data_IF_866397886275
#
_entry.id   IF_866397886275
#
_cell.length_a   1.000
_cell.length_b   1.000
_cell.length_c   1.000
_cell.angle_alpha   90.00
_cell.angle_beta   90.00
_cell.angle_gamma   90.00
#
_symmetry.space_group_name_H-M   'P 1'
#
loop_
_entity.id
_entity.type
_entity.pdbx_description
1 polymer ?
#
# COMPACT_ATOMS: atom_id res chain seq x y z
N UNK A 1 38.76 -12.23 -9.62
CA UNK A 1 37.25 -10.93 -9.72
C UNK A 1 37.31 -10.27 -8.74
N UNK A 2 37.44 -9.04 -8.58
CA UNK A 2 37.32 -8.29 -7.23
C UNK A 2 35.70 -7.55 -7.49
N UNK A 3 34.83 -7.80 -6.51
CA UNK A 3 33.48 -7.42 -6.42
C UNK A 3 33.78 -5.46 -5.80
N UNK A 4 33.81 -5.10 -6.78
CA UNK A 4 33.56 -3.27 -6.66
C UNK A 4 32.35 -3.52 -5.90
N UNK A 5 32.43 -3.03 -4.45
CA UNK A 5 31.34 -2.25 -3.97
C UNK A 5 30.38 -1.70 -4.84
N UNK A 6 29.52 -2.06 -5.84
CA UNK A 6 28.48 -1.11 -6.49
C UNK A 6 27.77 -0.51 -5.65
N UNK A 7 27.96 0.71 -5.08
CA UNK A 7 27.33 1.74 -4.58
C UNK A 7 26.12 1.69 -4.54
N UNK A 8 25.20 0.75 -3.44
CA UNK A 8 23.80 0.72 -3.72
C UNK A 8 22.99 1.55 -2.53
N UNK A 9 22.35 2.10 -3.14
CA UNK A 9 21.80 3.11 -2.65
C UNK A 9 19.95 2.69 -1.64
N UNK A 10 20.11 2.11 -0.61
CA UNK A 10 18.71 1.59 0.01
C UNK A 10 18.44 2.68 0.92
N UNK A 11 17.30 2.87 0.40
CA UNK A 11 15.83 3.12 1.02
C UNK A 11 14.81 2.74 1.92
N UNK A 12 15.52 3.00 2.93
CA UNK A 12 14.56 1.71 3.54
C UNK A 12 14.43 3.82 4.52
N UNK A 13 12.79 3.15 5.35
CA UNK A 13 12.00 4.22 6.57
C UNK A 13 13.05 4.43 7.60
N UNK A 14 13.12 5.42 8.17
CA UNK A 14 13.94 5.26 9.48
C UNK A 14 13.20 4.92 10.73
N UNK A 15 13.83 4.16 11.23
CA UNK A 15 13.13 3.56 11.90
C UNK A 15 12.51 4.20 13.54
N UNK A 16 13.52 5.14 14.13
CA UNK A 16 13.49 6.51 14.60
C UNK A 16 12.46 7.31 14.85
N UNK A 17 12.60 8.14 13.15
CA UNK A 17 11.13 8.89 12.76
C UNK A 17 9.64 8.47 12.74
N UNK A 18 9.63 6.88 12.47
CA UNK A 18 8.52 6.18 12.31
C UNK A 18 8.18 6.07 14.35
N UNK A 19 9.26 5.64 15.23
CA UNK A 19 8.63 5.90 16.58
C UNK A 19 8.71 7.18 17.09
N UNK A 20 9.06 8.43 16.32
CA UNK A 20 8.33 9.28 16.99
C UNK A 20 7.36 9.67 16.80
N UNK A 21 6.95 9.48 15.34
CA UNK A 21 5.49 9.48 14.59
C UNK A 21 4.58 8.96 15.95
N UNK A 22 4.90 7.55 15.84
CA UNK A 22 4.06 6.54 17.37
C UNK A 22 3.95 7.09 18.27
N UNK A 23 5.38 7.69 18.75
CA UNK A 23 5.05 8.01 20.51
C UNK A 23 4.09 9.54 20.31
N UNK A 24 4.28 10.47 19.50
CA UNK A 24 3.42 11.58 19.08
C UNK A 24 1.75 11.23 19.13
N UNK A 25 1.52 10.08 18.29
CA UNK A 25 -0.12 9.64 18.20
C UNK A 25 -0.78 8.94 19.01
N UNK A 26 0.21 8.11 20.04
CA UNK A 26 -0.09 7.75 21.24
C UNK A 26 -0.28 8.56 22.44
N UNK A 27 0.26 10.05 22.37
CA UNK A 27 0.69 11.10 23.42
C UNK A 27 -0.91 11.74 22.99
N UNK A 28 -1.20 11.98 21.58
CA UNK A 28 -2.53 12.90 20.55
C UNK A 28 -3.49 11.53 21.36
N UNK A 29 -3.54 10.76 21.30
CA UNK A 29 -4.64 9.96 21.64
C UNK A 29 -5.06 10.05 23.40
N UNK A 30 -3.69 9.75 23.52
CA UNK A 30 -4.32 9.98 25.27
C UNK A 30 -4.45 11.27 25.66
N UNK A 31 -3.77 12.43 24.83
CA UNK A 31 -4.65 13.79 25.15
C UNK A 31 -6.32 14.01 24.58
N UNK A 32 -6.68 13.06 23.64
CA UNK A 32 -8.23 13.31 23.01
C UNK A 32 -8.44 12.49 24.41
N UNK A 33 -8.40 11.57 25.25
CA UNK A 33 -8.82 10.62 26.16
C UNK A 33 -9.33 11.56 26.90
N UNK A 34 -8.30 12.77 27.56
CA UNK A 34 -8.71 13.50 28.90
C UNK A 34 -9.62 14.79 28.13
N UNK A 35 -10.06 15.10 26.76
CA UNK A 35 -10.90 15.54 26.63
C UNK A 35 -12.74 15.06 26.53
N UNK A 36 -12.00 13.53 26.61
CA UNK A 36 -13.95 13.18 27.10
C UNK A 36 -14.72 13.13 28.08
N UNK A 37 -14.27 13.80 29.22
CA UNK A 37 -15.09 14.07 30.22
C UNK A 37 -15.60 15.24 30.60
N UNK A 38 -15.06 16.53 29.66
CA UNK A 38 -16.04 17.58 29.15
C UNK A 38 -17.12 17.44 28.42
N UNK A 39 -16.73 16.77 27.11
CA UNK A 39 -17.58 16.10 25.85
C UNK A 39 -18.23 15.28 26.40
N UNK A 40 -18.66 14.42 27.81
CA UNK A 40 -19.04 13.57 27.78
C UNK A 40 -20.51 14.31 28.85
N UNK A 41 -19.88 15.20 29.53
CA UNK A 41 -20.76 15.99 30.27
C UNK A 41 -21.41 17.37 29.20
N UNK A 42 -20.85 17.31 28.19
CA UNK A 42 -21.67 18.41 27.44
C UNK A 42 -22.77 17.39 26.88
N UNK A 43 -22.52 16.40 25.98
CA UNK A 43 -23.51 15.03 25.24
C UNK A 43 -24.63 14.83 26.71
N UNK A 44 -24.25 14.75 27.80
CA UNK A 44 -25.61 14.34 28.85
C UNK A 44 -26.00 15.96 28.95
N UNK A 45 -25.87 17.09 28.42
CA UNK A 45 -26.78 18.18 28.54
C UNK A 45 -27.42 18.35 27.63
N UNK A 46 -27.43 17.25 26.82
CA UNK A 46 -28.31 17.18 25.28
C UNK A 46 -29.63 16.93 25.50
N UNK A 47 -30.75 17.22 25.62
CA UNK A 47 -32.23 16.61 25.60
C UNK A 47 -32.67 15.44 24.18
N UNK A 48 -31.98 15.36 23.78
CA UNK A 48 -32.31 14.68 22.36
C UNK A 48 -31.17 13.63 22.02
N UNK A 49 -30.68 12.59 22.97
CA UNK A 49 -29.72 11.20 22.76
C UNK A 49 -30.36 9.99 22.40
N UNK A 50 -30.54 9.75 21.37
CA UNK A 50 -30.69 7.91 21.30
C UNK A 50 -30.16 7.13 21.68
N UNK A 51 -29.16 7.05 22.37
CA UNK A 51 -28.24 5.86 22.55
C UNK A 51 -28.02 5.67 24.45
N UNK A 52 -29.01 5.99 24.99
CA UNK A 52 -28.90 5.46 26.34
C UNK A 52 -28.84 4.29 27.51
N UNK A 53 -28.81 3.27 26.15
CA UNK A 53 -28.06 1.75 26.71
C UNK A 53 -26.78 1.88 27.07
N UNK A 54 -25.86 1.58 26.16
CA UNK A 54 -24.47 1.77 25.92
C UNK A 54 -23.92 3.05 27.26
N UNK A 55 -24.92 4.03 27.39
CA UNK A 55 -24.52 4.98 28.51
C UNK A 55 -24.18 4.62 29.75
N UNK A 56 -25.59 3.82 29.77
CA UNK A 56 -25.62 3.77 31.59
C UNK A 56 -24.74 2.43 31.82
N UNK A 57 -24.02 1.36 30.74
CA UNK A 57 -23.04 0.48 30.97
C UNK A 57 -21.60 1.51 31.18
N UNK A 58 -21.38 2.83 30.61
CA UNK A 58 -20.16 3.33 30.89
C UNK A 58 -20.09 4.33 32.53
N UNK A 59 -21.39 4.60 32.72
CA UNK A 59 -21.64 5.76 33.66
C UNK A 59 -21.46 4.79 35.02
N UNK A 60 -21.73 3.31 34.92
CA UNK A 60 -21.83 2.06 36.25
C UNK A 60 -20.49 2.06 36.49
N UNK A 61 -18.96 2.63 36.15
CA UNK A 61 -17.84 2.20 36.22
C UNK A 61 -17.59 3.51 37.12
N UNK A 62 -16.82 3.34 38.27
CA UNK A 62 -16.59 4.39 38.84
C UNK A 62 -15.04 4.88 38.66
N UNK A 63 -14.99 6.45 38.42
CA UNK A 63 -13.63 6.99 37.97
C UNK A 63 -12.98 6.59 39.11
N UNK A 64 -11.35 6.47 39.04
CA UNK A 64 -11.02 6.46 37.55
C UNK A 64 -11.01 5.38 36.47
N UNK A 65 -11.35 4.28 36.97
CA UNK A 65 -11.32 3.22 36.11
C UNK A 65 -12.15 3.25 34.66
N UNK A 66 -12.96 4.32 34.72
CA UNK A 66 -13.51 4.45 32.89
C UNK A 66 -12.78 5.00 31.86
N UNK A 67 -12.02 6.25 32.58
CA UNK A 67 -11.04 6.83 31.95
C UNK A 67 -9.92 5.93 31.81
N UNK A 68 -9.25 5.41 32.98
CA UNK A 68 -8.06 4.49 32.52
C UNK A 68 -8.41 3.40 31.53
N UNK A 69 -9.71 2.72 31.78
CA UNK A 69 -10.08 1.52 30.57
C UNK A 69 -10.09 2.22 29.24
N UNK A 70 -10.95 3.58 28.98
CA UNK A 70 -10.88 4.21 27.63
C UNK A 70 -9.54 4.46 27.08
N UNK A 71 -8.77 5.21 27.86
CA UNK A 71 -7.06 5.57 27.61
C UNK A 71 -6.26 4.36 27.13
N UNK A 72 -6.66 3.10 27.97
CA UNK A 72 -5.84 2.01 27.67
C UNK A 72 -6.42 0.82 26.49
N UNK A 73 -7.23 1.26 26.05
CA UNK A 73 -8.10 0.70 24.94
C UNK A 73 -7.60 1.46 23.70
N UNK A 74 -7.79 2.97 23.56
CA UNK A 74 -7.40 3.95 22.59
C UNK A 74 -5.61 3.82 22.08
N UNK A 75 -5.20 3.25 23.10
CA UNK A 75 -4.03 3.30 22.75
C UNK A 75 -3.39 1.77 22.38
N UNK A 76 -3.87 0.76 22.98
CA UNK A 76 -4.04 -0.79 22.37
C UNK A 76 -4.28 -0.37 20.56
N UNK A 77 -5.98 0.10 20.88
CA UNK A 77 -5.81 0.03 18.96
C UNK A 77 -5.11 1.05 18.42
N UNK A 78 -5.01 1.80 19.24
CA UNK A 78 -3.86 2.79 17.91
C UNK A 78 -2.25 2.34 17.37
N UNK A 79 -1.94 1.32 18.54
CA UNK A 79 -0.48 0.60 18.48
C UNK A 79 -1.19 -0.51 17.63
N UNK A 80 -2.06 -1.61 17.68
CA UNK A 80 -2.29 -2.40 16.92
C UNK A 80 -2.84 -1.94 15.37
N UNK A 81 -3.28 -0.13 15.06
CA UNK A 81 -3.14 0.04 13.87
C UNK A 81 -1.84 0.29 13.19
N UNK A 82 -1.12 0.85 14.01
CA UNK A 82 0.42 1.23 13.86
C UNK A 82 1.02 -0.10 13.53
N UNK A 83 0.84 -0.91 14.50
CA UNK A 83 1.84 -2.67 13.94
C UNK A 83 1.31 -3.03 12.83
N UNK A 84 0.08 -2.64 12.21
CA UNK A 84 -0.34 -3.61 11.06
C UNK A 84 0.69 -2.84 9.96
N UNK A 85 0.20 -1.60 9.94
CA UNK A 85 1.42 -0.12 9.09
C UNK A 85 2.84 -0.77 8.66
N UNK A 86 3.19 -1.63 9.87
CA UNK A 86 4.32 -1.48 10.09
C UNK A 86 5.02 -2.93 9.18
N UNK A 87 4.10 -4.18 9.13
CA UNK A 87 3.98 -5.14 8.38
C UNK A 87 4.19 -5.17 6.64
N UNK A 88 3.89 -3.82 6.14
CA UNK A 88 3.63 -4.16 4.96
C UNK A 88 4.63 -2.91 4.20
N UNK A 89 5.97 -2.77 4.72
CA UNK A 89 6.88 -1.95 4.16
C UNK A 89 8.08 -2.51 3.85
N UNK A 90 8.12 -1.98 2.64
CA UNK A 90 8.71 -2.28 1.44
C UNK A 90 9.91 -1.72 1.52
N UNK A 91 11.23 -2.14 1.92
CA UNK A 91 12.63 -1.32 1.29
C UNK A 91 13.24 -1.74 0.15
N UNK A 92 13.28 -0.61 -0.55
CA UNK A 92 13.63 -0.59 -2.06
C UNK A 92 15.74 -0.35 -2.00
N UNK A 93 15.83 -1.27 -2.77
CA UNK A 93 17.72 -1.31 -3.02
C UNK A 93 18.02 -0.92 -4.02
N UNK A 94 18.45 -0.19 -4.83
CA UNK A 94 19.20 0.43 -5.58
C UNK A 94 20.06 0.29 -6.11
N UNK A 95 20.64 -0.37 -7.23
CA UNK A 95 22.03 -0.52 -7.52
C UNK A 95 22.39 -0.40 -9.01
N UNK A 96 23.68 -0.67 -9.30
CA UNK A 96 24.01 -0.17 -10.93
C UNK A 96 23.14 -1.47 -11.87
N UNK A 97 23.41 -2.63 -10.97
CA UNK A 97 23.17 -3.96 -11.83
C UNK A 97 21.59 -4.61 -11.45
N UNK A 98 21.30 -4.10 -10.31
CA UNK A 98 19.99 -4.66 -9.82
C UNK A 98 19.20 -3.68 -8.77
N UNK A 99 17.94 -4.16 -9.16
CA UNK A 99 17.14 -3.70 -8.23
C UNK A 99 16.63 -4.53 -6.90
N UNK A 100 16.69 -4.54 -5.78
CA UNK A 100 16.16 -5.38 -4.76
C UNK A 100 15.02 -4.99 -4.24
N UNK A 101 13.75 -5.10 -4.29
CA UNK A 101 12.75 -5.26 -3.57
C UNK A 101 12.24 -6.06 -2.22
N UNK A 102 12.07 -5.64 -0.92
CA UNK A 102 12.27 -7.00 0.12
C UNK A 102 11.34 -6.29 0.82
N UNK A 103 10.17 -6.96 0.87
CA UNK A 103 8.85 -6.78 1.59
C UNK A 103 9.01 -8.27 2.83
N UNK A 104 8.22 -7.70 3.82
CA UNK A 104 7.89 -8.84 4.89
C UNK A 104 7.66 -9.95 4.68
N UNK A 105 8.61 -11.44 4.50
CA UNK A 105 8.22 -12.58 3.80
C UNK A 105 8.58 -12.13 2.24
N UNK A 106 9.51 -11.75 1.70
CA UNK A 106 9.44 -11.60 0.00
C UNK A 106 10.72 -11.23 -0.37
N UNK A 107 11.11 -11.34 -0.79
CA UNK A 107 12.49 -10.89 -1.87
C UNK A 107 12.43 -10.82 -3.00
N UNK A 108 12.62 -9.89 -4.14
CA UNK A 108 12.97 -9.84 -5.51
C UNK A 108 13.80 -9.59 -6.04
N UNK A 109 14.56 -9.73 -6.33
CA UNK A 109 15.72 -9.41 -7.07
C UNK A 109 15.70 -9.13 -8.80
N UNK A 110 15.81 -8.55 -9.56
CA UNK A 110 15.34 -7.60 -10.84
C UNK A 110 16.48 -7.36 -11.19
N UNK A 111 17.06 -7.92 -12.31
CA UNK A 111 18.45 -7.61 -13.25
C UNK A 111 17.95 -6.17 -13.78
N UNK A 112 19.26 -5.35 -13.58
CA UNK A 112 18.74 -3.53 -14.68
C UNK A 112 18.22 -4.31 -15.85
N UNK A 113 18.61 -5.25 -16.91
CA UNK A 113 18.82 -5.28 -18.18
C UNK A 113 16.82 -5.56 -18.14
N UNK A 114 16.22 -6.38 -17.07
CA UNK A 114 15.24 -6.32 -17.15
C UNK A 114 13.82 -5.25 -16.64
N UNK A 115 14.69 -4.06 -16.51
CA UNK A 115 14.41 -2.89 -15.99
C UNK A 115 14.03 -2.07 -17.54
N UNK A 116 13.02 -1.79 -18.33
CA UNK A 116 12.97 -0.34 -19.01
C UNK A 116 12.48 0.81 -18.27
N UNK A 117 11.62 0.74 -17.45
CA UNK A 117 10.92 2.10 -17.32
C UNK A 117 10.55 1.68 -15.90
N UNK A 118 10.80 3.35 -15.10
CA UNK A 118 10.54 3.35 -13.65
C UNK A 118 9.46 4.25 -13.14
N UNK A 119 8.31 3.95 -12.51
CA UNK A 119 7.60 5.09 -12.42
C UNK A 119 6.79 5.08 -10.81
N UNK A 120 6.30 6.01 -9.50
CA UNK A 120 5.63 5.89 -8.80
C UNK A 120 4.32 6.16 -9.39
N UNK A 121 3.09 5.47 -8.86
CA UNK A 121 1.64 5.65 -9.51
C UNK A 121 1.13 5.55 -7.69
N UNK A 122 0.99 6.53 -7.20
CA UNK A 122 0.48 6.57 -6.03
C UNK A 122 1.44 6.76 -4.53
N UNK A 123 1.06 5.34 -4.19
CA UNK A 123 2.10 4.92 -3.26
C UNK A 123 2.51 3.79 -3.09
N UNK A 124 2.54 3.68 -4.67
CA UNK A 124 3.46 2.15 -5.52
C UNK A 124 4.26 2.73 -6.17
N UNK A 125 5.21 1.48 -5.84
CA UNK A 125 6.85 1.78 -7.16
C UNK A 125 6.09 0.63 -8.38
N UNK A 126 6.35 1.21 -9.57
CA UNK A 126 5.87 0.19 -10.66
C UNK A 126 7.44 0.48 -11.50
N UNK A 127 7.46 -0.86 -11.91
CA UNK A 127 9.09 -1.36 -12.32
C UNK A 127 8.45 -2.19 -13.87
N UNK A 128 8.55 -1.54 -15.04
CA UNK A 128 7.92 -2.32 -16.36
C UNK A 128 9.64 -2.82 -17.05
N UNK A 129 9.09 -3.91 -17.67
CA UNK A 129 10.37 -4.30 -18.66
C UNK A 129 10.53 -3.26 -19.74
N UNK A 130 11.37 -3.86 -20.67
CA UNK A 130 11.64 -2.98 -21.94
C UNK A 130 10.67 -3.50 -22.87
N UNK A 131 9.52 -3.96 -22.71
CA UNK A 131 8.31 -4.35 -23.92
C UNK A 131 7.05 -3.52 -22.95
N UNK A 132 7.04 -3.13 -21.99
CA UNK A 132 6.06 -2.41 -20.91
C UNK A 132 5.76 -4.00 -20.31
N UNK A 133 6.12 -4.68 -19.99
CA UNK A 133 5.40 -5.77 -19.07
C UNK A 133 5.72 -5.34 -17.84
N UNK A 134 4.83 -5.70 -17.13
CA UNK A 134 4.76 -5.46 -15.38
C UNK A 134 5.95 -6.13 -14.53
N UNK A 135 7.03 -6.35 -13.98
CA UNK A 135 7.98 -7.09 -13.36
C UNK A 135 7.54 -6.88 -11.96
N UNK A 136 7.58 -5.77 -11.29
CA UNK A 136 7.09 -5.13 -9.95
C UNK A 136 6.19 -4.23 -9.44
N UNK A 137 4.96 -4.20 -8.91
CA UNK A 137 4.60 -3.03 -8.28
C UNK A 137 4.40 -3.45 -6.60
N UNK A 138 4.88 -2.54 -6.12
CA UNK A 138 5.25 -2.61 -4.83
C UNK A 138 4.57 -1.53 -4.28
N UNK A 139 4.07 -1.80 -2.73
CA UNK A 139 3.39 -0.68 -1.71
C UNK A 139 4.98 -0.16 -1.75
N UNK A 140 4.97 1.42 -1.79
CA UNK A 140 6.15 2.18 -1.37
C UNK A 140 6.07 3.64 -1.00
N UNK A 141 5.94 3.85 0.36
CA UNK A 141 5.93 5.55 1.13
C UNK A 141 7.22 6.27 0.53
N UNK A 142 8.06 6.20 0.23
CA UNK A 142 9.26 6.81 0.05
C UNK A 142 8.43 8.20 -1.46
N UNK A 143 9.55 9.54 -0.52
CA UNK A 143 8.98 10.53 -1.60
C UNK A 143 9.43 10.54 -3.30
N UNK A 144 8.51 10.75 -3.98
CA UNK A 144 8.82 10.32 -5.21
C UNK A 144 10.18 10.94 -6.02
N UNK A 145 10.52 12.19 -5.31
CA UNK A 145 11.52 13.23 -5.71
C UNK A 145 13.18 11.83 -5.37
N UNK A 146 12.82 11.51 -4.04
CA UNK A 146 14.16 10.39 -3.25
C UNK A 146 13.92 9.17 -3.98
N UNK A 147 13.06 9.10 -4.26
CA UNK A 147 13.07 7.28 -5.67
C UNK A 147 13.94 7.65 -6.86
N UNK A 148 13.11 8.82 -7.27
CA UNK A 148 13.79 9.59 -8.72
C UNK A 148 15.20 9.67 -9.14
N UNK A 149 15.58 10.33 -8.00
CA UNK A 149 17.00 10.67 -7.52
C UNK A 149 17.83 9.69 -8.03
N UNK A 150 17.59 8.30 -6.98
CA UNK A 150 17.94 6.74 -6.18
C UNK A 150 18.10 6.16 -7.89
N UNK A 151 17.23 6.58 -8.52
CA UNK A 151 16.84 5.67 -9.75
C UNK A 151 18.02 5.90 -11.13
N UNK A 152 17.98 7.40 -10.68
CA UNK A 152 18.58 8.28 -12.39
C UNK A 152 19.90 8.03 -11.80
N UNK A 153 20.28 7.97 -10.77
CA UNK A 153 21.89 8.34 -10.24
C UNK A 153 22.62 6.58 -10.68
N UNK A 154 21.60 5.39 -10.50
CA UNK A 154 21.93 4.25 -11.00
C UNK A 154 21.69 3.99 -12.49
N UNK A 155 21.51 5.28 -13.35
CA UNK A 155 21.15 4.48 -14.40
C UNK A 155 19.85 4.12 -15.11
N UNK A 156 18.80 3.98 -14.08
CA UNK A 156 17.09 3.44 -14.46
C UNK A 156 16.75 5.14 -15.54
N UNK A 157 15.43 4.22 -16.03
CA UNK A 157 14.87 5.27 -17.19
C UNK A 157 13.53 5.84 -15.89
N UNK A 158 13.81 6.73 -15.45
CA UNK A 158 12.69 7.39 -14.57
C UNK A 158 11.89 7.79 -15.04
N UNK A 159 10.45 7.56 -15.40
CA UNK A 159 9.34 8.30 -16.15
C UNK A 159 8.16 9.25 -15.14
N UNK A 160 7.77 9.77 -15.32
CA UNK A 160 6.58 11.08 -14.88
C UNK A 160 5.53 9.75 -14.57
N UNK A 161 5.19 9.05 -15.07
CA UNK A 161 3.97 8.08 -15.17
C UNK A 161 3.86 7.09 -16.20
N UNK A 162 2.90 6.28 -16.46
CA UNK A 162 3.10 5.24 -17.12
C UNK A 162 2.68 5.43 -18.96
N UNK A 163 4.09 5.01 -19.29
CA UNK A 163 4.36 5.67 -20.81
C UNK A 163 3.36 4.95 -21.43
N UNK A 164 2.95 3.94 -21.23
CA UNK A 164 1.53 3.04 -22.06
C UNK A 164 -0.03 3.60 -21.69
N UNK A 165 -0.13 4.51 -20.75
CA UNK A 165 -1.38 4.95 -20.10
C UNK A 165 -2.25 4.96 -21.07
N UNK A 166 -2.21 5.41 -22.67
CA UNK A 166 -3.21 5.35 -23.79
C UNK A 166 -3.26 3.89 -24.36
N UNK A 167 -2.53 2.95 -23.95
CA UNK A 167 -3.04 1.84 -24.54
C UNK A 167 -4.09 0.86 -23.63
N UNK A 168 -4.20 1.50 -22.48
CA UNK A 168 -5.15 0.71 -21.77
C UNK A 168 -6.78 0.99 -21.95
N UNK A 169 -7.28 -0.27 -21.93
CA UNK A 169 -8.88 -0.48 -22.28
C UNK A 169 -9.64 -1.45 -21.51
N UNK A 170 -11.41 -0.32 -21.09
CA UNK A 170 -11.63 -0.88 -20.31
C UNK A 170 -11.85 -2.50 -20.36
N UNK A 171 -11.95 -3.47 -19.69
CA UNK A 171 -11.77 -4.96 -19.95
C UNK A 171 -13.45 -4.95 -19.53
N UNK A 172 -14.55 -5.98 -20.48
CA UNK A 172 -15.53 -5.88 -20.50
C UNK A 172 -15.59 -7.63 -20.31
N UNK A 173 -16.72 -8.46 -19.63
CA UNK A 173 -16.39 -9.98 -19.74
C UNK A 173 -16.72 -10.23 -20.79
N UNK A 174 -15.94 -11.53 -20.94
CA UNK A 174 -15.94 -12.04 -22.32
C UNK A 174 -14.99 -11.47 -23.49
N UNK A 175 -14.24 -10.13 -23.18
CA UNK A 175 -13.87 -9.73 -24.63
C UNK A 175 -12.82 -10.10 -25.65
N UNK A 176 -13.29 -9.93 -26.59
CA UNK A 176 -12.89 -11.78 -27.88
C UNK A 176 -11.49 -10.96 -27.96
N UNK A 177 -10.81 -9.79 -28.00
CA UNK A 177 -9.18 -9.69 -27.72
C UNK A 177 -8.29 -10.07 -26.84
N UNK A 178 -9.26 -10.67 -25.78
CA UNK A 178 -8.45 -11.24 -24.82
C UNK A 178 -8.58 -13.03 -24.51
N UNK A 179 -7.60 -13.39 -24.12
CA UNK A 179 -7.13 -14.93 -24.39
C UNK A 179 -8.32 -15.54 -23.47
N UNK A 180 -9.14 -16.74 -23.37
CA UNK A 180 -10.19 -17.25 -22.32
C UNK A 180 -9.73 -17.13 -21.16
N UNK A 181 -8.40 -17.84 -20.70
CA UNK A 181 -7.60 -17.52 -19.39
C UNK A 181 -7.46 -15.93 -18.91
N UNK A 182 -7.43 -15.27 -19.69
CA UNK A 182 -7.08 -14.05 -19.57
C UNK A 182 -8.47 -13.27 -19.04
N UNK A 183 -9.64 -13.00 -19.71
CA UNK A 183 -10.81 -13.47 -19.43
C UNK A 183 -11.47 -13.98 -18.16
N UNK A 184 -11.36 -15.05 -17.93
CA UNK A 184 -11.49 -16.01 -16.38
C UNK A 184 -10.86 -15.45 -15.56
N UNK A 185 -9.68 -15.01 -15.56
CA UNK A 185 -8.85 -14.73 -14.71
C UNK A 185 -8.78 -13.37 -13.75
N UNK A 186 -9.51 -12.29 -15.42
CA UNK A 186 -9.86 -10.85 -14.59
C UNK A 186 -11.53 -10.91 -14.33
N UNK A 187 -12.54 -12.31 -14.73
CA UNK A 187 -13.66 -12.43 -14.43
C UNK A 187 -13.25 -12.96 -12.53
N UNK A 188 -12.95 -13.71 -12.28
CA UNK A 188 -12.40 -14.08 -10.83
C UNK A 188 -11.98 -12.77 -9.88
N UNK A 189 -10.76 -11.85 -10.96
CA UNK A 189 -10.55 -10.96 -10.09
C UNK A 189 -11.43 -10.31 -9.61
N UNK A 190 -12.22 -9.63 -10.37
CA UNK A 190 -13.94 -8.76 -10.47
C UNK A 190 -14.33 -9.29 -9.20
N UNK A 191 -14.79 -10.80 -8.92
CA UNK A 191 -15.20 -10.90 -8.11
C UNK A 191 -14.70 -10.81 -6.91
N UNK A 192 -13.55 -11.08 -6.89
CA UNK A 192 -12.86 -11.18 -5.60
C UNK A 192 -12.42 -9.48 -5.13
N UNK A 193 -12.41 -8.78 -5.90
CA UNK A 193 -12.51 -6.61 -5.26
C UNK A 193 -14.22 -6.83 -5.10
N UNK A 194 -14.89 -7.49 -4.86
CA UNK A 194 -16.29 -7.18 -4.32
C UNK A 194 -16.11 -7.42 -2.46
N UNK A 195 -15.28 -7.95 -2.01
CA UNK A 195 -14.86 -8.44 -0.61
C UNK A 195 -14.16 -7.15 -0.31
N UNK A 196 -14.00 -6.76 1.02
CA UNK A 196 -12.43 -6.33 1.84
C UNK A 196 -11.41 -7.27 1.69
N UNK A 197 -11.63 -8.06 2.08
CA UNK A 197 -11.05 -9.53 3.45
C UNK A 197 -10.10 -10.12 2.04
N UNK A 198 -10.27 -10.16 0.29
CA UNK A 198 -10.01 -10.60 -0.69
C UNK A 198 -8.65 -9.91 -1.12
N UNK A 199 -7.63 -9.10 -0.56
CA UNK A 199 -6.87 -8.32 -1.01
C UNK A 199 -5.61 -9.27 -1.43
N UNK A 200 -5.53 -10.21 -0.47
CA UNK A 200 -4.15 -11.43 -1.39
C UNK A 200 -4.47 -11.80 -2.82
N UNK A 201 -5.82 -12.83 -2.58
CA UNK A 201 -6.41 -13.10 -3.93
C UNK A 201 -6.45 -12.55 -4.99
N UNK A 202 -6.48 -10.86 -4.79
CA UNK A 202 -6.59 -9.79 -6.19
C UNK A 202 -4.96 -10.10 -6.26
N UNK A 203 -4.19 -9.92 -5.54
CA UNK A 203 -2.64 -9.21 -5.56
C UNK A 203 -2.13 -10.94 -6.64
N UNK A 204 -3.20 -11.99 -6.22
CA UNK A 204 -1.90 -13.35 -6.91
C UNK A 204 -2.72 -13.29 -8.43
N UNK A 205 -4.00 -13.11 -8.41
CA UNK A 205 -4.51 -13.06 -9.64
C UNK A 205 -4.18 -11.84 -10.57
N UNK A 206 -3.24 -10.88 -10.31
CA UNK A 206 -2.93 -9.61 -10.94
C UNK A 206 -1.29 -10.59 -11.20
N UNK A 207 -0.75 -11.14 -10.30
CA UNK A 207 0.61 -11.52 -10.80
C UNK A 207 0.43 -13.09 -12.16
N UNK A 208 -0.41 -13.57 -11.53
CA UNK A 208 -0.87 -14.46 -12.48
C UNK A 208 -0.98 -14.07 -14.29
N UNK A 209 -1.49 -13.17 -14.27
CA UNK A 209 -2.27 -11.90 -15.45
C UNK A 209 -0.70 -11.38 -16.04
N UNK A 210 -0.05 -10.56 -15.35
CA UNK A 210 1.15 -10.48 -15.50
C UNK A 210 2.37 -11.34 -16.26
N UNK A 211 1.89 -12.73 -15.78
CA UNK A 211 2.72 -13.89 -16.74
C UNK A 211 2.23 -14.30 -18.03
N UNK A 212 1.22 -13.85 -18.04
CA UNK A 212 1.00 -14.20 -19.83
C UNK A 212 0.82 -12.58 -20.50
N UNK A 213 1.56 -11.77 -19.76
CA UNK A 213 1.84 -10.64 -20.17
C UNK A 213 0.45 -9.57 -20.69
N UNK A 214 -0.18 -9.82 -20.19
CA UNK A 214 -1.50 -9.02 -19.34
C UNK A 214 -1.49 -7.79 -18.33
N UNK A 215 -1.41 -6.54 -18.59
CA UNK A 215 -1.05 -5.54 -17.71
C UNK A 215 -2.32 -5.15 -17.38
N UNK A 216 -2.83 -5.10 -15.60
CA UNK A 216 -4.08 -4.59 -15.34
C UNK A 216 -3.90 -3.04 -14.67
N UNK A 217 -4.63 -2.12 -14.96
CA UNK A 217 -4.93 -0.74 -14.12
C UNK A 217 -6.36 -0.46 -13.57
N UNK A 218 -6.25 -0.80 -12.67
CA UNK A 218 -7.58 -0.43 -11.78
C UNK A 218 -8.14 1.20 -11.34
N UNK A 219 -9.00 1.66 -11.84
CA UNK A 219 -9.74 3.12 -11.63
C UNK A 219 -11.07 2.69 -11.13
N UNK A 220 -10.90 2.61 -9.92
CA UNK A 220 -12.27 2.69 -9.04
C UNK A 220 -12.53 0.60 -8.71
N UNK A 221 -13.47 0.79 -9.16
CA UNK A 221 -14.45 -0.34 -9.34
C UNK A 221 -13.99 -1.08 -11.12
N UNK A 222 -13.28 0.02 -11.67
CA UNK A 222 -13.00 -0.91 -12.99
C UNK A 222 -12.12 -1.37 -13.28
N UNK A 223 -11.60 -2.04 -13.78
CA UNK A 223 -10.30 -2.96 -14.24
C UNK A 223 -10.08 -2.38 -16.04
N UNK A 224 -8.69 -2.15 -16.07
CA UNK A 224 -8.49 -1.81 -17.14
C UNK A 224 -7.38 -2.61 -17.80
N UNK A 225 -6.82 -2.86 -19.10
CA UNK A 225 -5.88 -4.01 -19.60
C UNK A 225 -5.30 -3.56 -20.20
N UNK A 226 -4.35 -3.78 -20.95
CA UNK A 226 -3.56 -3.90 -21.85
C UNK A 226 -2.39 -5.07 -22.44
N UNK A 227 -2.28 -5.58 -23.24
CA UNK A 227 -1.51 -6.32 -24.04
C UNK A 227 -0.19 -6.65 -23.53
N UNK A 228 0.42 -7.86 -23.96
CA UNK A 228 1.83 -7.44 -24.25
C UNK A 228 2.21 -6.75 -24.99
N UNK A 229 3.39 -5.49 -24.80
CA UNK A 229 3.43 -3.93 -25.66
C UNK A 229 3.74 -4.14 -27.35
N UNK A 230 3.20 -3.65 -27.84
CA UNK A 230 3.12 -4.05 -29.26
C UNK A 230 5.02 -3.61 -29.33
N UNK A 231 5.27 -4.12 -30.52
CA UNK A 231 6.78 -4.36 -31.20
C UNK A 231 7.25 -2.70 -31.51
#
# INVERSE_FOLDING_TARGET
MRSHPATSITLARSAWAQGALYAAAAGLLAGVAWLLDPLANWLVGLRWAPMRGPARLLVSIPEPWLTVGLVVLGALAGTALIFFDSLEQTSVTVSGERVILQRTGHVQEIAREQVGHVFREKDRLVLLGPKGEEIAREKCDFNARRLAAAFTEHGYAWVAGDPYEDEFRLWVSKSPELPELANALLAARAEAMKSSDSGDSVKELRRELARIGIVIRDKGKQQYWRGPGRR
#
